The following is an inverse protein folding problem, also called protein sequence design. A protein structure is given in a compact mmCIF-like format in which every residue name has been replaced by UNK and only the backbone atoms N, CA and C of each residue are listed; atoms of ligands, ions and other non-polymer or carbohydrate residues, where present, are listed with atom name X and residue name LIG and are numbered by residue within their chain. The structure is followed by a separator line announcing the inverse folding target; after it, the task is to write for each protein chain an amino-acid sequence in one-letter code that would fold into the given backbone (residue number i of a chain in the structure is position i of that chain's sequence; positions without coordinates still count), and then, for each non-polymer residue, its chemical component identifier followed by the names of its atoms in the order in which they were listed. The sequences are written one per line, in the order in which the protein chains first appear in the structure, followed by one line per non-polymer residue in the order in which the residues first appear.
data_IF_549497933083
#
_entry.id   IF_549497933083
#
_cell.length_a   1.000
_cell.length_b   1.000
_cell.length_c   1.000
_cell.angle_alpha   90.00
_cell.angle_beta   90.00
_cell.angle_gamma   90.00
#
_symmetry.space_group_name_H-M   'P 1'
#
loop_
_entity.id
_entity.type
_entity.pdbx_description
1 polymer ?
#
# COMPACT_ATOMS: atom_id res chain seq x y z
N UNK A 1 -48.20 93.37 -45.98
CA UNK A 1 -47.47 93.70 -44.49
C UNK A 1 -47.71 92.26 -43.69
N UNK A 2 -46.45 91.35 -43.86
CA UNK A 2 -46.33 90.37 -42.89
C UNK A 2 -46.76 89.03 -43.46
N UNK A 3 -45.70 87.85 -43.60
CA UNK A 3 -45.78 86.36 -43.64
C UNK A 3 -46.65 85.68 -43.31
N UNK A 4 -46.68 83.97 -44.01
CA UNK A 4 -46.52 82.84 -42.63
C UNK A 4 -45.55 82.25 -43.66
N UNK A 5 -45.57 81.31 -42.57
CA UNK A 5 -43.97 80.12 -42.61
C UNK A 5 -44.44 78.76 -43.28
N UNK A 6 -43.74 78.24 -43.73
CA UNK A 6 -43.96 76.80 -44.03
C UNK A 6 -42.05 76.54 -44.38
N UNK A 7 -41.96 75.39 -43.57
CA UNK A 7 -40.66 74.35 -44.15
C UNK A 7 -40.87 73.35 -45.13
N UNK A 8 -40.42 72.47 -45.55
CA UNK A 8 -39.39 71.62 -44.97
C UNK A 8 -38.34 71.46 -46.47
N UNK A 9 -37.03 70.79 -46.04
CA UNK A 9 -37.05 69.70 -47.13
C UNK A 9 -35.10 69.44 -46.79
N UNK A 10 -35.18 67.40 -46.44
CA UNK A 10 -33.97 67.19 -45.73
C UNK A 10 -33.33 66.64 -47.26
N UNK A 11 -32.17 66.65 -47.96
CA UNK A 11 -31.63 65.57 -49.37
C UNK A 11 -30.07 65.22 -48.36
N UNK A 12 -29.92 63.97 -48.17
CA UNK A 12 -28.80 62.96 -48.56
C UNK A 12 -27.62 63.30 -48.36
N UNK A 13 -27.16 62.52 -47.69
CA UNK A 13 -25.47 61.55 -47.75
C UNK A 13 -24.33 61.93 -48.61
N UNK A 14 -23.18 61.36 -48.45
CA UNK A 14 -21.88 61.13 -47.65
C UNK A 14 -20.84 62.01 -48.88
N UNK A 15 -19.57 61.96 -48.64
CA UNK A 15 -19.24 60.57 -47.31
C UNK A 15 -17.35 61.26 -46.74
N UNK A 16 -17.17 59.81 -46.45
CA UNK A 16 -15.54 59.45 -46.22
C UNK A 16 -14.72 60.15 -44.61
N UNK A 17 -14.52 58.58 -44.18
CA UNK A 17 -13.21 58.14 -43.51
C UNK A 17 -12.42 59.46 -42.71
N UNK A 18 -12.57 59.25 -41.21
CA UNK A 18 -11.03 59.54 -40.81
C UNK A 18 -10.45 57.64 -39.41
N UNK A 19 -9.49 57.57 -40.05
CA UNK A 19 -9.15 56.36 -39.41
C UNK A 19 -9.13 56.59 -37.91
N UNK A 20 -9.00 55.54 -37.09
CA UNK A 20 -9.05 55.15 -35.88
C UNK A 20 -8.39 53.58 -35.63
N UNK A 21 -7.53 53.41 -36.10
CA UNK A 21 -6.97 51.77 -35.87
C UNK A 21 -6.44 51.76 -34.65
N UNK A 22 -7.51 51.31 -33.46
CA UNK A 22 -7.04 50.67 -32.62
C UNK A 22 -7.27 48.78 -32.41
N UNK A 23 -6.15 48.98 -33.39
CA UNK A 23 -5.66 47.18 -33.21
C UNK A 23 -4.90 47.26 -31.57
N UNK A 24 -5.33 46.98 -30.71
CA UNK A 24 -4.90 46.61 -29.19
C UNK A 24 -4.96 45.06 -29.31
N UNK A 25 -3.88 44.16 -29.92
CA UNK A 25 -3.79 42.94 -29.65
C UNK A 25 -4.34 42.34 -28.26
N UNK A 26 -5.47 42.02 -27.68
CA UNK A 26 -5.50 41.47 -26.64
C UNK A 26 -4.53 40.07 -27.03
N UNK A 27 -3.66 39.81 -26.53
CA UNK A 27 -2.64 38.60 -26.50
C UNK A 27 -3.55 37.51 -25.31
N UNK A 28 -4.39 36.96 -25.76
CA UNK A 28 -5.41 36.39 -24.71
C UNK A 28 -4.02 35.21 -24.80
N UNK A 29 -3.27 34.87 -22.95
CA UNK A 29 -2.48 34.24 -22.96
C UNK A 29 -3.64 32.81 -22.62
N UNK A 30 -3.59 31.86 -23.54
CA UNK A 30 -4.59 30.74 -23.10
C UNK A 30 -2.84 30.03 -22.24
N UNK A 31 -3.48 29.88 -20.71
CA UNK A 31 -2.59 29.44 -20.23
C UNK A 31 -3.78 27.82 -20.28
N UNK A 32 -2.75 27.14 -20.67
CA UNK A 32 -2.98 25.82 -20.95
C UNK A 32 -3.00 25.47 -19.53
N UNK A 33 -3.85 25.57 -19.04
CA UNK A 33 -3.88 24.67 -17.69
C UNK A 33 -4.15 23.27 -18.03
N UNK A 34 -2.66 23.11 -17.83
CA UNK A 34 -2.30 21.17 -17.96
C UNK A 34 -3.55 20.64 -17.19
N UNK A 35 -3.96 20.01 -17.48
CA UNK A 35 -5.17 19.22 -16.89
C UNK A 35 -4.21 18.40 -15.29
N UNK A 36 -4.34 19.07 -14.48
CA UNK A 36 -3.91 18.71 -12.94
C UNK A 36 -5.20 17.30 -12.64
N UNK A 37 -4.39 15.81 -13.70
CA UNK A 37 -5.77 14.81 -13.27
C UNK A 37 -5.70 15.09 -12.18
N UNK A 38 -7.02 15.02 -11.85
CA UNK A 38 -7.52 15.22 -9.95
C UNK A 38 -6.74 13.73 -9.71
N UNK A 39 -6.29 13.44 -8.79
CA UNK A 39 -5.92 12.30 -8.05
C UNK A 39 -7.11 11.75 -7.66
N UNK A 40 -7.57 10.71 -7.71
CA UNK A 40 -8.57 9.91 -7.35
C UNK A 40 -8.64 10.44 -5.74
N UNK A 41 -9.74 11.01 -6.04
CA UNK A 41 -10.06 11.82 -4.14
C UNK A 41 -10.86 10.17 -3.59
N UNK A 42 -11.35 9.28 -4.64
CA UNK A 42 -12.45 8.31 -3.60
C UNK A 42 -11.29 6.78 -3.66
N UNK A 43 -11.38 6.44 -2.20
CA UNK A 43 -10.04 5.51 -1.92
C UNK A 43 -11.26 3.85 -1.78
N UNK A 44 -11.22 3.27 -2.33
CA UNK A 44 -11.85 1.65 -1.84
C UNK A 44 -10.83 0.73 -1.29
N UNK A 45 -10.67 0.94 -0.06
CA UNK A 45 -10.54 0.24 1.31
C UNK A 45 -10.66 -1.13 1.23
N UNK A 46 -10.44 -2.41 1.13
CA UNK A 46 -10.39 -3.21 1.67
C UNK A 46 -9.55 -4.10 2.58
N UNK A 47 -10.56 -4.43 3.94
CA UNK A 47 -9.60 -5.32 4.59
C UNK A 47 -10.01 -6.70 4.53
N UNK A 48 -8.76 -7.17 3.88
CA UNK A 48 -8.54 -8.72 3.97
C UNK A 48 -9.34 -9.45 4.86
N UNK A 49 -9.83 -11.03 4.39
CA UNK A 49 -10.38 -11.92 5.59
C UNK A 49 -11.86 -11.39 6.00
N UNK A 50 -12.22 -12.07 6.47
CA UNK A 50 -13.22 -11.35 7.84
C UNK A 50 -14.54 -12.39 8.38
N UNK A 51 -14.96 -12.48 8.87
CA UNK A 51 -16.47 -13.65 9.61
C UNK A 51 -15.84 -14.98 10.03
N UNK A 52 -15.98 -15.73 9.27
CA UNK A 52 -15.73 -17.36 9.61
C UNK A 52 -14.03 -17.55 8.94
N UNK A 53 -13.21 -16.61 7.74
CA UNK A 53 -12.31 -16.47 7.07
C UNK A 53 -11.51 -15.93 8.49
N UNK A 54 -10.80 -16.44 8.99
CA UNK A 54 -9.66 -15.67 10.31
C UNK A 54 -8.30 -15.29 9.13
N UNK A 55 -8.21 -15.38 8.03
CA UNK A 55 -6.69 -15.64 7.49
C UNK A 55 -6.03 -16.23 7.77
N UNK A 56 -4.24 -16.05 7.34
CA UNK A 56 -3.40 -16.93 7.67
C UNK A 56 -3.33 -18.33 7.76
N UNK A 57 -2.43 -19.05 8.47
CA UNK A 57 -1.80 -20.49 8.15
C UNK A 57 -1.81 -21.41 9.58
N UNK A 58 -1.99 -22.45 9.29
CA UNK A 58 -1.54 -22.94 10.91
C UNK A 58 -0.11 -22.59 11.64
N UNK A 59 -0.37 -22.79 12.90
CA UNK A 59 0.65 -22.52 13.75
C UNK A 59 1.25 -20.68 13.79
N UNK A 60 -0.22 -19.61 13.16
CA UNK A 60 0.03 -18.61 13.19
C UNK A 60 -0.59 -18.01 14.73
N UNK A 61 -0.29 -17.14 15.25
CA UNK A 61 -0.34 -16.98 16.37
C UNK A 61 -1.42 -16.21 16.35
N UNK A 62 -1.86 -15.24 15.78
CA UNK A 62 -2.97 -13.97 16.15
C UNK A 62 -3.80 -14.30 14.36
N UNK A 63 -5.29 -13.85 14.70
CA UNK A 63 -6.48 -14.17 13.60
C UNK A 63 -5.55 -12.71 12.49
N UNK A 64 -5.75 -12.79 11.63
CA UNK A 64 -5.42 -11.90 10.15
C UNK A 64 -6.42 -10.87 10.14
N UNK A 65 -7.78 -11.15 10.20
CA UNK A 65 -8.77 -10.52 9.85
C UNK A 65 -9.23 -9.77 10.80
N UNK A 66 -8.76 -9.27 11.98
CA UNK A 66 -8.32 -8.51 13.28
C UNK A 66 -7.92 -6.98 12.96
N UNK A 67 -6.89 -7.89 12.70
CA UNK A 67 -5.35 -7.07 12.41
C UNK A 67 -5.80 -6.10 11.19
N UNK A 68 -5.71 -6.82 10.02
CA UNK A 68 -6.75 -6.03 8.67
C UNK A 68 -7.71 -5.28 8.60
N UNK A 69 -8.49 -5.50 9.78
CA UNK A 69 -9.74 -4.87 10.00
C UNK A 69 -9.20 -3.57 10.46
N UNK A 70 -8.27 -3.71 11.78
CA UNK A 70 -8.06 -2.35 12.16
C UNK A 70 -7.16 -1.28 11.57
N UNK A 71 -6.11 -2.01 11.00
CA UNK A 71 -5.38 -1.23 10.23
C UNK A 71 -6.34 -0.36 8.85
N UNK A 72 -7.52 -1.30 8.31
CA UNK A 72 -7.98 -0.16 7.43
C UNK A 72 -8.81 0.65 7.62
N UNK A 73 -9.53 0.49 9.19
CA UNK A 73 -10.67 1.30 9.64
C UNK A 73 -9.20 2.95 10.41
N UNK A 74 -8.32 2.52 10.40
CA UNK A 74 -7.11 3.64 10.83
C UNK A 74 -6.91 4.09 9.76
N UNK A 75 -6.48 3.42 8.22
CA UNK A 75 -6.12 4.38 7.05
C UNK A 75 -7.55 4.82 6.76
N UNK A 76 -8.66 4.50 7.07
CA UNK A 76 -10.21 4.96 6.25
C UNK A 76 -9.87 6.71 7.33
N UNK A 77 -9.65 6.74 8.66
CA UNK A 77 -9.49 7.95 9.12
C UNK A 77 -9.02 8.94 8.80
N UNK A 78 -7.67 8.60 8.78
CA UNK A 78 -5.91 9.22 7.83
C UNK A 78 -6.58 9.87 6.58
N UNK A 79 -7.13 8.97 5.78
CA UNK A 79 -7.45 9.24 4.62
C UNK A 79 -8.95 10.28 4.70
N UNK A 80 -9.82 10.38 5.36
CA UNK A 80 -10.63 11.00 5.38
C UNK A 80 -10.39 12.18 5.84
N UNK A 81 -9.35 12.40 6.69
CA UNK A 81 -9.07 13.55 7.56
C UNK A 81 -7.71 14.52 6.40
N UNK A 82 -7.44 13.94 5.40
CA UNK A 82 -6.54 14.25 4.10
C UNK A 82 -7.61 14.41 3.00
N UNK A 83 -8.80 14.69 3.39
CA UNK A 83 -10.62 15.11 2.47
C UNK A 83 -10.15 13.85 1.08
N UNK A 84 -10.32 12.59 1.16
CA UNK A 84 -10.61 11.87 0.46
C UNK A 84 -11.78 11.22 0.82
N UNK A 85 -12.62 10.46 -0.05
CA UNK A 85 -14.05 9.63 -0.05
C UNK A 85 -12.98 8.18 0.06
N UNK A 86 -13.67 7.59 1.17
CA UNK A 86 -13.12 6.07 1.25
C UNK A 86 -14.16 5.21 1.67
N UNK A 87 -14.13 4.27 0.91
CA UNK A 87 -15.31 3.18 0.45
C UNK A 87 -14.80 1.92 1.13
N UNK A 88 -15.02 1.37 2.13
CA UNK A 88 -14.30 -0.10 2.95
C UNK A 88 -15.62 -1.33 2.22
N UNK A 89 -14.79 -2.14 2.15
CA UNK A 89 -15.28 -3.42 1.26
C UNK A 89 -15.80 -4.10 2.52
N UNK A 90 -15.37 -3.89 3.79
CA UNK A 90 -16.06 -4.39 5.26
C UNK A 90 -15.65 -3.32 6.44
N UNK A 91 -16.89 -2.85 7.46
CA UNK A 91 -16.25 -2.10 8.60
C UNK A 91 -16.80 -3.19 9.79
N UNK A 92 -16.50 -4.12 9.64
CA UNK A 92 -17.05 -5.26 10.90
C UNK A 92 -16.05 -6.37 10.53
N UNK A 93 -16.73 -7.06 11.79
CA UNK A 93 -15.86 -8.73 11.13
C UNK A 93 -16.80 -9.30 10.65
N UNK A 94 -17.44 -8.71 9.03
CA UNK A 94 -17.86 -9.86 8.14
C UNK A 94 -17.09 -10.31 7.22
N UNK A 95 -17.65 -11.63 6.95
CA UNK A 95 -16.81 -11.93 5.69
C UNK A 95 -17.26 -11.37 4.17
N UNK A 96 -16.58 -11.32 3.74
CA UNK A 96 -16.82 -10.88 2.10
C UNK A 96 -16.18 -11.47 1.26
N UNK A 97 -16.99 -11.75 0.57
CA UNK A 97 -16.38 -12.40 -0.43
C UNK A 97 -15.62 -12.14 -1.56
N UNK A 98 -14.21 -12.81 -2.25
CA UNK A 98 -13.74 -12.01 -3.40
C UNK A 98 -14.07 -11.13 -4.13
N UNK A 99 -15.54 -11.84 -4.98
CA UNK A 99 -16.02 -11.31 -5.87
C UNK A 99 -17.19 -10.31 -5.41
N UNK A 100 -17.66 -9.82 -4.13
CA UNK A 100 -17.69 -9.05 -3.67
C UNK A 100 -16.88 -7.40 -3.53
N UNK A 101 -15.97 -7.60 -2.69
CA UNK A 101 -14.91 -7.18 -2.45
C UNK A 101 -14.51 -6.75 -4.02
N UNK A 102 -14.54 -6.84 -5.16
CA UNK A 102 -14.31 -6.50 -6.61
C UNK A 102 -15.71 -5.65 -7.49
N UNK A 103 -16.72 -6.15 -6.63
CA UNK A 103 -17.67 -5.53 -7.44
C UNK A 103 -18.28 -4.41 -6.55
N UNK A 104 -17.60 -4.06 -5.32
CA UNK A 104 -17.65 -2.89 -4.29
C UNK A 104 -16.76 -2.04 -5.09
N UNK A 105 -15.45 -2.54 -5.86
CA UNK A 105 -14.32 -1.86 -6.20
C UNK A 105 -14.77 -1.50 -7.52
N UNK A 106 -15.26 -1.95 -8.22
CA UNK A 106 -15.75 -1.64 -9.52
C UNK A 106 -17.12 -1.20 -10.15
N UNK A 107 -17.93 -0.57 -8.40
CA UNK A 107 -18.88 0.28 -8.81
C UNK A 107 -18.62 1.61 -8.38
N UNK A 108 -17.14 2.20 -8.24
CA UNK A 108 -16.55 3.04 -8.11
C UNK A 108 -15.64 3.40 -9.37
N UNK A 109 -15.97 3.92 -10.82
CA UNK A 109 -15.14 3.96 -11.68
C UNK A 109 -14.61 5.21 -11.19
N UNK A 110 -13.03 5.39 -11.62
CA UNK A 110 -12.17 6.51 -11.49
C UNK A 110 -11.80 6.10 -9.66
N UNK A 111 -11.93 5.80 -8.60
CA UNK A 111 -11.59 4.93 -7.64
C UNK A 111 -9.85 4.68 -7.52
N UNK A 112 -9.64 4.22 -6.52
CA UNK A 112 -8.43 3.92 -6.42
C UNK A 112 -8.39 2.54 -5.08
N UNK A 113 -8.10 1.07 -5.57
CA UNK A 113 -8.17 0.06 -4.84
C UNK A 113 -6.93 -0.20 -3.70
N UNK A 114 -7.11 -0.57 -2.46
CA UNK A 114 -5.92 -0.95 -1.70
C UNK A 114 -6.52 -2.04 -0.71
N UNK A 115 -5.92 -3.10 -0.56
CA UNK A 115 -6.14 -4.02 -0.33
C UNK A 115 -5.09 -4.52 1.09
N UNK A 116 -5.40 -4.80 2.18
CA UNK A 116 -4.45 -5.06 3.30
C UNK A 116 -4.06 -5.94 4.05
N UNK A 117 -3.63 -6.60 3.88
CA UNK A 117 -3.12 -8.15 4.49
C UNK A 117 -1.87 -8.24 5.21
N UNK A 118 -1.60 -9.43 6.12
CA UNK A 118 -0.63 -9.87 6.96
C UNK A 118 -0.49 -11.03 5.65
N UNK A 119 0.68 -11.31 5.75
CA UNK A 119 1.18 -12.61 4.93
C UNK A 119 1.84 -13.80 6.17
N UNK A 120 2.30 -14.65 6.02
CA UNK A 120 2.05 -16.14 6.15
C UNK A 120 2.87 -17.05 5.71
N UNK A 121 3.99 -17.45 6.25
CA UNK A 121 4.70 -18.93 5.46
C UNK A 121 5.14 -19.74 6.24
N UNK A 122 4.92 -21.11 5.62
CA UNK A 122 5.81 -22.10 6.56
C UNK A 122 6.93 -22.07 6.82
N UNK A 123 7.85 -21.31 6.90
CA UNK A 123 9.13 -21.01 7.07
C UNK A 123 8.77 -19.67 8.47
N UNK A 124 9.05 -20.03 9.65
CA UNK A 124 8.80 -18.92 10.80
C UNK A 124 9.62 -17.90 11.01
N UNK A 125 10.57 -17.84 10.32
CA UNK A 125 11.44 -17.00 9.83
C UNK A 125 11.40 -16.20 9.04
N UNK A 126 10.63 -15.89 8.08
CA UNK A 126 9.87 -15.16 6.87
C UNK A 126 9.77 -14.09 7.41
N UNK A 127 9.83 -12.48 7.18
CA UNK A 127 9.75 -11.20 7.87
C UNK A 127 10.21 -10.49 6.83
N UNK A 128 8.92 -9.33 6.84
CA UNK A 128 9.15 -7.95 5.85
C UNK A 128 7.81 -8.01 5.01
N UNK A 129 7.69 -6.22 4.60
CA UNK A 129 6.82 -6.22 3.66
C UNK A 129 7.03 -6.55 2.02
N UNK A 130 5.50 -6.91 1.50
CA UNK A 130 5.50 -6.98 0.08
C UNK A 130 4.10 -6.19 -0.11
N UNK A 131 4.17 -5.49 -1.39
CA UNK A 131 3.14 -5.29 -2.09
C UNK A 131 2.87 -5.45 -3.53
N UNK A 132 1.85 -6.03 -3.78
CA UNK A 132 1.22 -6.76 -5.30
C UNK A 132 0.42 -5.61 -5.38
N UNK A 133 0.76 -5.88 -7.25
CA UNK A 133 -0.44 -5.07 -8.07
C UNK A 133 -0.50 -6.12 -9.30
N UNK A 134 -1.24 -5.75 -10.45
CA UNK A 134 -1.47 -6.45 -11.34
C UNK A 134 -1.48 -5.87 -12.76
N UNK A 135 -2.41 -4.59 -12.82
CA UNK A 135 -2.64 -3.57 -13.75
C UNK A 135 -1.04 -3.21 -13.80
N UNK A 136 -0.51 -2.28 -14.79
CA UNK A 136 0.53 -1.66 -15.40
C UNK A 136 0.28 -0.42 -14.71
N UNK A 137 -0.55 -0.13 -14.92
CA UNK A 137 -1.26 1.48 -14.46
C UNK A 137 -1.28 1.55 -13.13
N UNK A 138 -1.16 0.50 -12.24
CA UNK A 138 -0.80 0.38 -10.85
C UNK A 138 0.50 -0.08 -10.06
N UNK A 139 1.30 0.44 -11.00
CA UNK A 139 2.92 0.06 -10.65
C UNK A 139 3.23 1.11 -10.06
N UNK A 140 3.18 2.26 -10.32
CA UNK A 140 3.11 3.32 -9.79
C UNK A 140 3.06 3.73 -8.32
N UNK A 141 1.59 3.51 -8.32
CA UNK A 141 1.15 3.26 -6.65
C UNK A 141 1.49 2.31 -5.81
N UNK A 142 1.74 1.46 -6.19
CA UNK A 142 2.47 0.30 -5.43
C UNK A 142 3.85 0.35 -4.66
N UNK A 143 5.01 1.27 -5.79
CA UNK A 143 6.14 1.73 -5.48
C UNK A 143 6.09 2.72 -4.59
N UNK A 144 5.78 3.86 -4.56
CA UNK A 144 4.77 5.16 -3.93
C UNK A 144 4.48 4.41 -2.16
N UNK A 145 3.24 3.26 -2.28
CA UNK A 145 3.05 2.75 -1.37
C UNK A 145 3.81 1.93 -0.25
N UNK A 146 4.56 0.60 -1.35
CA UNK A 146 5.96 0.17 -0.68
C UNK A 146 6.28 1.02 0.22
N UNK A 147 7.26 1.86 -0.72
CA UNK A 147 8.36 3.05 -0.02
C UNK A 147 8.42 3.53 1.53
N UNK A 148 7.40 4.27 1.38
CA UNK A 148 6.36 4.53 2.52
C UNK A 148 6.45 3.57 3.89
N UNK A 149 5.83 2.17 3.66
CA UNK A 149 5.46 1.33 4.46
C UNK A 149 6.72 1.19 4.80
N UNK A 150 7.47 0.63 3.97
CA UNK A 150 8.90 0.06 4.55
C UNK A 150 10.05 1.08 4.94
N UNK A 151 10.00 2.75 5.00
CA UNK A 151 10.66 3.65 5.68
C UNK A 151 9.72 3.33 7.08
N UNK A 152 8.35 3.16 7.24
CA UNK A 152 7.64 3.52 9.10
C UNK A 152 7.94 2.21 9.41
N UNK A 153 7.66 0.54 8.81
CA UNK A 153 8.31 -0.33 9.67
C UNK A 153 9.87 -1.03 10.47
N UNK A 154 9.55 -1.61 11.00
CA UNK A 154 10.96 -2.21 10.92
C UNK A 154 11.07 -3.60 10.87
N UNK A 155 10.76 -3.86 9.66
CA UNK A 155 10.82 -5.12 9.08
C UNK A 155 11.38 -5.33 7.27
N UNK A 156 11.97 -6.39 7.15
CA UNK A 156 12.80 -6.58 5.84
C UNK A 156 11.82 -5.87 4.53
N UNK A 157 12.67 -5.07 3.59
CA UNK A 157 12.31 -5.08 1.79
C UNK A 157 12.18 -5.90 1.70
N UNK A 158 10.97 -6.75 0.93
CA UNK A 158 10.64 -7.27 0.18
C UNK A 158 10.10 -7.44 -1.19
N UNK A 159 10.03 -5.64 -1.56
CA UNK A 159 10.01 -4.99 -2.95
C UNK A 159 8.48 -5.51 -3.36
N UNK A 160 8.08 -4.77 -4.65
CA UNK A 160 6.73 -4.97 -4.89
C UNK A 160 6.97 -5.90 -6.15
N UNK A 161 5.84 -6.81 -5.99
CA UNK A 161 5.52 -8.12 -7.18
C UNK A 161 4.43 -7.44 -8.30
N UNK A 162 4.61 -7.66 -9.44
CA UNK A 162 2.99 -8.31 -9.98
C UNK A 162 2.60 -9.35 -9.72
N UNK A 163 1.49 -9.63 -9.22
CA UNK A 163 0.56 -10.49 -9.25
C UNK A 163 -0.65 -10.68 -9.67
N UNK A 164 -1.13 -11.77 -9.62
CA UNK A 164 -2.89 -12.07 -10.54
C UNK A 164 -3.43 -12.45 -9.13
N UNK A 165 -3.34 -11.76 -7.96
CA UNK A 165 -4.50 -12.20 -7.22
C UNK A 165 -6.11 -11.78 -8.04
N UNK A 166 -6.82 -12.34 -7.20
CA UNK A 166 -8.35 -12.17 -7.65
C UNK A 166 -8.80 -10.58 -7.75
N UNK A 167 -8.74 -10.03 -6.33
CA UNK A 167 -8.76 -8.87 -6.31
C UNK A 167 -8.18 -7.71 -7.12
N UNK A 168 -7.28 -8.26 -7.05
CA UNK A 168 -6.23 -6.92 -8.35
C UNK A 168 -6.33 -7.56 -9.57
N UNK A 169 -6.48 -8.67 -10.25
CA UNK A 169 -6.92 -9.19 -11.70
C UNK A 169 -8.20 -8.70 -11.99
N UNK A 170 -9.32 -8.74 -11.28
CA UNK A 170 -10.29 -8.83 -11.26
C UNK A 170 -11.30 -7.23 -11.46
N UNK A 171 -10.84 -6.38 -10.80
CA UNK A 171 -10.93 -5.12 -10.24
C UNK A 171 -10.28 -4.41 -11.72
N UNK A 172 -11.07 -3.50 -12.04
CA UNK A 172 -11.03 -2.53 -13.26
C UNK A 172 -10.20 -0.90 -13.37
N UNK A 173 -10.08 -1.14 -11.67
CA UNK A 173 -9.68 0.48 -11.28
C UNK A 173 -7.89 0.23 -10.76
N UNK A 174 -7.30 1.05 -10.95
CA UNK A 174 -5.66 1.04 -10.47
C UNK A 174 -5.66 -0.02 -8.88
N UNK A 175 -5.10 -0.92 -8.52
CA UNK A 175 -4.91 -1.46 -7.49
C UNK A 175 -3.91 -1.85 -6.96
N UNK A 176 -4.30 -2.08 -5.32
CA UNK A 176 -3.02 -2.51 -4.78
C UNK A 176 -3.23 -3.25 -3.54
N UNK A 177 -2.80 -4.42 -3.32
CA UNK A 177 -2.33 -5.52 -2.08
C UNK A 177 -1.28 -5.25 -1.29
N UNK A 178 -1.23 -4.49 0.08
CA UNK A 178 -0.45 -4.54 1.16
C UNK A 178 -0.43 -6.11 1.82
N UNK A 179 1.20 -6.29 2.14
CA UNK A 179 1.52 -7.61 3.23
C UNK A 179 1.79 -6.64 4.35
N UNK A 180 2.03 -6.52 4.91
CA UNK A 180 1.93 -5.32 6.24
C UNK A 180 2.83 -6.34 7.27
N UNK A 181 3.36 -7.63 7.13
CA UNK A 181 4.52 -8.66 7.61
C UNK A 181 3.89 -9.59 8.04
N UNK A 182 5.20 -10.71 8.13
CA UNK A 182 4.36 -12.03 8.37
C UNK A 182 4.11 -12.33 9.67
N UNK A 183 3.06 -12.68 9.59
CA UNK A 183 2.27 -13.46 11.33
C UNK A 183 2.29 -14.43 11.64
N UNK A 184 3.03 -15.16 10.72
CA UNK A 184 3.84 -16.80 11.48
C UNK A 184 5.42 -16.38 12.05
N UNK A 185 5.78 -15.12 11.79
CA UNK A 185 6.68 -14.93 12.31
C UNK A 185 6.52 -13.99 14.09
N UNK A 186 6.87 -14.44 14.65
CA UNK A 186 7.16 -14.23 16.20
C UNK A 186 7.10 -12.49 16.62
N UNK A 187 7.93 -12.12 16.07
CA UNK A 187 8.61 -10.49 16.37
C UNK A 187 7.40 -9.80 14.94
N UNK A 188 6.99 -10.07 14.12
CA UNK A 188 6.29 -9.20 13.26
C UNK A 188 4.82 -9.76 13.79
N UNK A 189 4.28 -10.79 14.05
CA UNK A 189 3.85 -10.72 15.02
C UNK A 189 3.34 -9.88 16.48
N UNK A 190 4.20 -9.45 17.11
CA UNK A 190 4.41 -8.23 18.31
C UNK A 190 3.89 -7.38 17.67
N UNK A 191 4.88 -6.95 16.50
CA UNK A 191 4.60 -5.48 15.64
C UNK A 191 3.49 -5.40 15.57
N UNK A 192 2.60 -5.94 14.72
CA UNK A 192 0.79 -6.29 14.28
C UNK A 192 0.57 -6.44 15.55
N UNK A 193 0.55 -6.82 16.49
CA UNK A 193 -0.35 -6.70 18.04
C UNK A 193 -0.36 -5.01 18.95
N UNK A 194 0.69 -4.13 18.27
CA UNK A 194 1.15 -3.46 18.91
C UNK A 194 0.06 -2.03 18.01
N UNK A 195 -0.36 -1.29 18.54
CA UNK A 195 -1.85 -0.22 18.23
C UNK A 195 -0.98 0.91 17.54
N UNK A 196 0.04 1.23 18.00
CA UNK A 196 0.63 2.66 17.36
C UNK A 196 1.44 1.68 16.33
N UNK A 197 1.84 1.18 16.21
CA UNK A 197 2.52 0.14 14.70
C UNK A 197 1.53 0.08 13.88
N UNK A 198 0.57 -0.37 13.96
CA UNK A 198 -1.21 -0.37 13.03
C UNK A 198 -1.42 0.83 12.83
N UNK A 199 -1.09 1.88 13.88
CA UNK A 199 -1.47 3.20 13.25
C UNK A 199 -0.44 3.97 12.33
N UNK A 200 1.03 3.42 12.77
CA UNK A 200 1.98 4.02 11.74
C UNK A 200 1.91 3.45 10.03
N UNK A 201 1.53 1.99 10.24
CA UNK A 201 1.05 1.69 8.67
C UNK A 201 0.42 2.52 7.97
N UNK A 202 -0.74 2.71 8.53
CA UNK A 202 -2.44 3.45 8.18
C UNK A 202 -1.40 4.79 7.86
N UNK A 203 -1.00 5.53 8.35
CA UNK A 203 -0.14 6.30 8.17
C UNK A 203 1.15 6.34 6.91
N UNK A 204 1.64 5.51 6.50
CA UNK A 204 2.21 5.42 5.66
C UNK A 204 1.92 4.59 4.40
N UNK A 205 0.67 3.80 4.20
CA UNK A 205 0.17 3.88 3.52
C UNK A 205 -0.62 4.67 2.66
N UNK A 206 -1.21 5.92 3.41
CA UNK A 206 -2.02 7.28 3.21
C UNK A 206 -1.08 7.83 2.68
N UNK A 207 0.39 8.04 2.90
CA UNK A 207 1.36 8.68 2.96
C UNK A 207 1.51 8.56 1.10
N UNK A 208 2.17 7.29 1.00
CA UNK A 208 2.38 6.63 -0.37
C UNK A 208 0.87 6.91 -1.26
N UNK A 209 -0.54 6.30 -0.78
CA UNK A 209 -0.96 6.96 -1.41
C UNK A 209 -1.47 8.57 -2.31
N UNK A 210 -0.87 9.55 -1.38
CA UNK A 210 -0.74 11.04 -1.79
C UNK A 210 0.52 10.84 -2.84
N UNK A 211 1.04 10.00 -2.66
CA UNK A 211 2.63 10.07 -3.48
C UNK A 211 3.77 11.30 -2.89
N UNK A 212 2.97 11.25 -1.64
CA UNK A 212 4.28 12.24 -0.81
C UNK A 212 5.86 11.01 -0.23
N UNK A 213 6.63 11.50 -0.08
CA UNK A 213 7.72 10.59 -0.04
C UNK A 213 8.06 10.68 1.46
N UNK A 214 8.08 9.50 2.22
CA UNK A 214 8.86 9.28 3.53
C UNK A 214 10.10 10.84 3.63
N UNK A 215 10.43 11.07 4.67
CA UNK A 215 11.43 11.36 4.84
C UNK A 215 12.60 10.86 4.80
N UNK A 216 13.32 10.91 3.97
CA UNK A 216 15.01 10.18 4.04
C UNK A 216 15.56 10.31 5.07
N UNK A 217 15.89 9.81 6.27
CA UNK A 217 16.82 10.02 7.30
C UNK A 217 17.93 10.04 6.58
N UNK A 218 18.74 11.49 6.63
CA UNK A 218 19.61 12.22 6.83
C UNK A 218 20.70 10.69 7.00
N UNK A 219 21.96 10.51 6.26
CA UNK A 219 23.24 9.74 6.88
C UNK A 219 23.51 10.73 8.52
N UNK A 220 23.64 10.15 8.91
CA UNK A 220 24.19 10.97 10.22
C UNK A 220 25.56 11.17 10.07
N UNK A 221 25.88 12.75 9.65
CA UNK A 221 26.73 12.92 9.93
C UNK A 221 27.49 13.76 10.84
N UNK A 222 28.36 13.67 11.50
CA UNK A 222 29.18 13.70 12.61
C UNK A 222 29.30 15.18 12.98
N UNK A 223 28.72 15.57 13.73
CA UNK A 223 28.92 17.60 14.08
C UNK A 223 27.88 18.17 13.85
N UNK A 224 27.50 19.01 13.98
CA UNK A 224 27.62 19.85 14.96
C UNK A 224 26.17 20.65 16.02
N UNK A 225 26.62 20.44 17.38
CA UNK A 225 24.92 21.15 17.88
C UNK A 225 24.58 22.39 17.48
N UNK A 226 23.10 22.77 17.13
CA UNK A 226 22.21 23.39 17.27
C UNK A 226 20.59 23.28 17.42
N UNK A 227 19.91 24.54 17.75
CA UNK A 227 18.74 23.80 18.38
C UNK A 227 17.63 23.43 17.38
N UNK A 228 16.33 23.41 17.68
CA UNK A 228 14.88 23.59 17.71
C UNK A 228 14.41 22.73 16.69
N UNK A 229 13.68 21.91 17.66
CA UNK A 229 12.13 20.98 17.35
C UNK A 229 12.56 19.48 16.89
N UNK A 230 12.34 18.88 18.05
CA UNK A 230 12.51 17.43 17.67
C UNK A 230 11.40 16.68 17.46
N UNK A 231 11.66 16.51 16.03
CA UNK A 231 10.39 15.90 15.25
C UNK A 231 10.38 14.12 16.14
N UNK A 232 9.22 13.66 16.35
CA UNK A 232 9.62 12.32 16.48
C UNK A 232 10.37 11.17 15.26
N UNK A 233 11.66 10.86 15.85
CA UNK A 233 12.06 9.50 15.39
C UNK A 233 10.93 8.67 14.61
N UNK A 234 10.95 7.93 13.58
CA UNK A 234 10.72 7.02 13.35
C UNK A 234 10.95 5.37 14.11
N UNK A 235 10.50 5.67 15.20
CA UNK A 235 9.95 4.59 15.89
C UNK A 235 11.58 4.01 17.23
N UNK A 236 11.91 4.65 18.13
CA UNK A 236 12.96 4.41 18.73
C UNK A 236 12.08 4.75 20.31
N UNK A 237 10.88 4.02 20.41
CA UNK A 237 10.38 3.78 21.82
C UNK A 237 11.35 2.56 22.49
N UNK A 238 11.02 2.86 23.77
CA UNK A 238 11.91 1.71 24.46
C UNK A 238 11.96 0.01 24.69
N UNK A 239 10.81 -0.53 24.03
CA UNK A 239 10.54 -1.78 23.65
C UNK A 239 11.36 -2.49 22.07
N UNK A 240 12.12 -1.66 21.55
CA UNK A 240 12.43 -2.30 20.72
C UNK A 240 13.82 -2.14 20.04
N UNK A 241 14.48 -3.23 20.74
CA UNK A 241 15.25 -3.86 20.82
C UNK A 241 15.96 -4.58 19.40
N UNK A 242 16.64 -4.43 18.76
CA UNK A 242 16.97 -5.18 17.17
C UNK A 242 17.47 -6.11 17.84
N UNK A 243 17.30 -7.21 17.94
CA UNK A 243 18.24 -8.40 18.18
C UNK A 243 19.24 -8.98 16.89
N UNK A 244 20.19 -8.94 16.83
CA UNK A 244 20.91 -9.03 15.67
C UNK A 244 21.73 -10.71 15.89
N UNK A 245 21.34 -11.33 14.80
CA UNK A 245 21.94 -12.69 15.00
C UNK A 245 23.56 -12.61 14.95
N UNK A 246 23.85 -13.15 16.37
CA UNK A 246 24.95 -13.47 17.01
C UNK A 246 25.58 -14.62 16.44
N UNK A 247 26.56 -14.69 15.45
CA UNK A 247 27.31 -15.73 14.68
C UNK A 247 27.63 -16.65 15.75
N UNK A 248 27.51 -18.01 15.30
CA UNK A 248 27.51 -19.40 16.52
C UNK A 248 28.58 -20.06 15.83
N UNK A 249 30.22 -19.38 16.39
CA UNK A 249 31.52 -19.75 16.39
C UNK A 249 31.18 -21.49 16.88
N UNK A 250 31.86 -22.28 16.10
CA UNK A 250 31.97 -23.93 16.56
C UNK A 250 32.82 -23.78 17.89
N UNK A 251 31.87 -24.39 18.81
CA UNK A 251 32.92 -25.25 19.85
C UNK A 251 33.37 -26.45 19.94
N UNK A 252 34.06 -26.86 19.14
CA UNK A 252 34.82 -28.44 19.24
C UNK A 252 35.23 -28.39 20.81
N UNK A 253 33.92 -29.70 21.06
CA UNK A 253 34.49 -30.47 22.48
C UNK A 253 35.26 -31.90 22.18
N UNK A 254 35.93 -32.33 22.69
CA UNK A 254 36.81 -33.60 22.41
C UNK A 254 36.62 -34.89 23.40
N UNK A 255 36.53 -36.19 22.56
CA UNK A 255 36.33 -36.84 23.47
C UNK A 255 36.14 -37.87 24.30
N UNK A 256 35.78 -38.40 24.87
CA UNK A 256 35.71 -39.37 26.11
C UNK A 256 35.20 -40.84 25.67
N UNK A 257 35.70 -41.72 25.45
CA UNK A 257 35.21 -43.32 25.09
C UNK A 257 35.07 -43.92 26.49
N UNK A 258 33.70 -44.77 26.09
CA UNK A 258 33.40 -45.60 27.08
C UNK A 258 32.60 -46.85 26.33
N UNK A 259 33.34 -47.95 26.11
CA UNK A 259 32.85 -49.14 24.95
C UNK A 259 31.59 -50.02 26.22
N UNK A 260 30.57 -50.27 25.59
CA UNK A 260 30.59 -51.42 25.82
C UNK A 260 29.36 -52.26 24.52
N UNK A 261 30.16 -53.49 24.69
CA UNK A 261 29.72 -54.57 23.26
C UNK A 261 28.40 -55.33 24.12
N UNK A 262 27.24 -55.79 23.01
CA UNK A 262 26.86 -56.81 22.34
C UNK A 262 25.51 -57.14 21.14
N UNK A 263 25.44 -57.27 20.47
CA UNK A 263 25.08 -58.56 19.71
C UNK A 263 23.40 -58.57 19.26
N UNK A 264 23.39 -57.88 18.20
CA UNK A 264 23.34 -58.61 16.90
C UNK A 264 21.91 -59.38 17.17
N UNK A 265 20.77 -58.86 15.96
CA UNK A 265 20.46 -60.07 14.81
C UNK A 265 19.97 -59.02 13.59
N UNK A 266 19.92 -59.69 12.67
CA UNK A 266 19.33 -59.18 11.18
C UNK A 266 17.97 -59.46 11.12
N UNK A 267 17.79 -58.38 10.33
CA UNK A 267 16.41 -58.65 9.43
C UNK A 267 15.91 -57.44 8.33
N UNK A 268 16.38 -57.94 7.32
CA UNK A 268 16.05 -57.38 6.04
C UNK A 268 14.53 -57.47 5.61
N UNK A 269 13.81 -56.70 5.10
CA UNK A 269 12.70 -56.50 3.98
C UNK A 269 13.14 -55.18 3.34
N UNK A 270 12.88 -55.48 2.33
CA UNK A 270 12.65 -53.90 1.40
C UNK A 270 11.15 -53.53 0.68
N UNK A 271 10.85 -52.61 0.73
CA UNK A 271 9.82 -52.34 -0.51
C UNK A 271 10.25 -50.82 -1.31
N UNK A 272 10.18 -50.94 -2.11
CA UNK A 272 9.74 -49.92 -3.04
C UNK A 272 8.90 -48.90 -2.62
N UNK A 273 9.21 -47.41 -3.16
CA UNK A 273 8.01 -46.39 -3.36
C UNK A 273 8.42 -45.43 -3.81
N UNK A 274 8.11 -45.36 -4.59
CA UNK A 274 8.02 -44.25 -6.36
C UNK A 274 8.31 -42.40 -5.29
N UNK A 275 9.47 -42.11 -6.15
CA UNK A 275 9.53 -41.06 -6.12
C UNK A 275 8.95 -40.18 -6.37
N UNK A 276 8.20 -39.16 -6.10
CA UNK A 276 7.56 -38.39 -6.68
C UNK A 276 8.14 -36.75 -6.30
N UNK A 277 8.56 -36.41 -7.10
CA UNK A 277 8.81 -35.15 -7.48
C UNK A 277 8.16 -34.04 -6.71
N UNK A 278 9.34 -33.18 -5.57
CA UNK A 278 8.54 -32.64 -4.23
C UNK A 278 8.66 -30.94 -5.42
N UNK A 279 7.65 -30.45 -6.10
CA UNK A 279 7.71 -29.65 -6.64
C UNK A 279 6.71 -28.41 -5.18
N UNK A 280 7.78 -27.25 -5.35
CA UNK A 280 7.33 -26.24 -3.99
C UNK A 280 6.14 -26.01 -3.77
N UNK A 281 5.27 -26.24 -2.84
CA UNK A 281 3.59 -25.45 -2.87
C UNK A 281 4.36 -24.57 -1.92
N UNK A 282 3.96 -23.21 -2.60
CA UNK A 282 3.49 -22.13 -2.69
C UNK A 282 2.01 -22.55 -3.19
N UNK A 283 1.08 -21.48 -2.26
CA UNK A 283 -0.39 -21.39 -2.62
C UNK A 283 -1.35 -22.29 -2.05
N UNK A 284 -1.98 -21.51 -0.74
CA UNK A 284 -2.92 -21.45 -0.81
C UNK A 284 -3.49 -19.97 0.41
N UNK A 285 -3.82 -19.26 -0.22
CA UNK A 285 -4.58 -18.10 0.80
C UNK A 285 -4.95 -17.09 -0.39
N UNK A 286 -4.11 -16.56 -1.08
CA UNK A 286 -5.38 -15.55 -2.48
C UNK A 286 -5.69 -15.80 -3.73
N UNK A 287 -5.43 -17.39 -3.88
CA UNK A 287 -5.71 -17.49 -5.26
C UNK A 287 -7.48 -18.51 -5.36
N UNK A 288 -8.02 -18.03 -5.17
CA UNK A 288 -9.38 -18.44 -4.90
C UNK A 288 -9.65 -18.34 -6.68
N UNK A 289 -9.86 -18.98 -7.32
CA UNK A 289 -10.48 -19.41 -8.45
C UNK A 289 -10.13 -18.26 -9.51
#
# INVERSE_FOLDING_TARGET
MTRPIFAPSKKNHPPLRRLANFVLLSLALAFSTGEVRAQSRTIVVDAGHGGHDRGGVPRQRVGEKGLTLDVSQRLRRVLEAGGYRVIMTRNSDVFVSLGQRVAIANSHPGATFVSVHFNSAPRVGANGIETYYYRRDSASLAANIHRNVVAGAPSENRGIRRRGYYVLRRTRIPGVLVECGFLTNPMEARYALNPSYRQKLAEEIARGIRGVRAPMGRPLARGSASSSEVLPQPFSGPDFVRATPRSRRSARSSKSKKKKKSSSSKRKRSSSGKKKKSSSVQRVQILGA
#
